data_IF_186697602292
#
_entry.id   IF_186697602292
#
_cell.length_a   1.000
_cell.length_b   1.000
_cell.length_c   1.000
_cell.angle_alpha   90.00
_cell.angle_beta   90.00
_cell.angle_gamma   90.00
#
_symmetry.space_group_name_H-M   'P 1'
#
loop_
_entity.id
_entity.type
_entity.pdbx_description
1 polymer ?
#
# COMPACT_ATOMS: atom_id res chain seq x y z
N UNK A 1 46.45 29.36 21.38
CA UNK A 1 45.52 29.75 22.81
C UNK A 1 44.48 29.15 22.67
N UNK A 2 43.66 28.07 23.06
CA UNK A 2 41.74 27.81 22.97
C UNK A 2 41.58 29.02 24.31
N UNK A 3 40.71 29.58 23.50
CA UNK A 3 39.85 30.42 24.49
C UNK A 3 38.87 29.38 24.99
N UNK A 4 38.78 28.90 26.51
CA UNK A 4 37.93 28.37 27.38
C UNK A 4 36.67 29.02 26.89
N UNK A 5 35.80 28.38 26.53
CA UNK A 5 34.43 28.96 25.96
C UNK A 5 33.40 28.95 27.45
N UNK A 6 33.16 30.24 28.07
CA UNK A 6 32.35 30.35 29.25
C UNK A 6 31.38 29.46 29.03
N UNK A 7 31.01 28.70 29.58
CA UNK A 7 29.45 28.15 29.96
C UNK A 7 28.46 28.63 30.98
N UNK A 8 26.81 28.35 30.10
CA UNK A 8 26.04 29.50 31.25
C UNK A 8 25.95 28.30 32.31
N UNK A 9 26.08 27.24 32.39
CA UNK A 9 25.86 25.93 33.51
C UNK A 9 26.72 26.61 34.55
N UNK A 10 28.14 27.26 34.75
CA UNK A 10 28.89 27.62 35.99
C UNK A 10 28.39 28.93 36.11
N UNK A 11 26.89 29.32 35.60
CA UNK A 11 26.57 30.86 36.95
C UNK A 11 25.63 30.42 37.71
N UNK A 12 25.96 30.40 39.12
CA UNK A 12 24.89 30.01 39.84
C UNK A 12 23.44 30.61 40.07
N UNK A 13 23.31 31.80 39.79
CA UNK A 13 22.18 32.29 39.62
C UNK A 13 21.20 32.13 38.14
N UNK A 14 20.75 31.28 38.76
CA UNK A 14 19.15 30.84 37.78
C UNK A 14 18.59 32.01 36.28
N UNK A 15 18.34 33.10 37.22
CA UNK A 15 17.61 34.03 36.74
C UNK A 15 18.97 34.84 35.34
N UNK A 16 20.00 34.99 35.74
CA UNK A 16 21.29 35.19 35.15
C UNK A 16 21.77 34.63 34.22
N UNK A 17 21.50 32.95 34.45
CA UNK A 17 22.32 31.65 33.75
C UNK A 17 21.20 31.80 32.87
N UNK A 18 19.74 31.89 32.88
CA UNK A 18 18.63 32.20 31.77
C UNK A 18 19.05 32.71 30.72
N UNK A 19 19.31 34.42 31.34
CA UNK A 19 20.02 35.46 29.95
C UNK A 19 20.99 35.15 29.42
N UNK A 20 21.48 34.81 29.85
CA UNK A 20 23.39 34.80 29.08
C UNK A 20 23.06 33.55 27.88
N UNK A 21 22.26 32.52 28.65
CA UNK A 21 22.22 31.22 27.81
C UNK A 21 20.62 31.72 26.46
N UNK A 22 19.94 32.27 26.59
CA UNK A 22 19.05 32.98 25.58
C UNK A 22 20.15 34.12 24.85
N UNK A 23 20.87 35.02 25.44
CA UNK A 23 21.50 35.72 24.62
C UNK A 23 22.83 35.01 23.57
N UNK A 24 23.36 33.81 23.85
CA UNK A 24 24.07 32.99 23.35
C UNK A 24 23.11 32.44 22.00
N UNK A 25 22.31 31.84 22.91
CA UNK A 25 21.26 31.53 21.37
C UNK A 25 20.73 32.11 20.30
N UNK A 26 20.28 33.31 20.86
CA UNK A 26 20.18 34.43 19.67
C UNK A 26 21.55 34.80 19.27
N UNK A 27 22.51 35.47 19.37
CA UNK A 27 23.69 35.16 18.48
C UNK A 27 24.34 34.33 17.85
N UNK A 28 23.96 33.30 18.09
CA UNK A 28 24.46 31.44 17.64
C UNK A 28 23.28 31.47 16.21
N UNK A 29 22.06 32.11 16.64
CA UNK A 29 21.52 32.16 15.80
C UNK A 29 21.08 33.10 14.72
N UNK A 30 21.47 33.94 14.64
CA UNK A 30 22.40 35.01 14.25
C UNK A 30 23.60 34.97 13.23
N UNK A 31 24.14 34.56 13.82
CA UNK A 31 25.47 34.33 13.21
C UNK A 31 25.31 32.79 11.84
N UNK A 32 24.05 31.86 12.43
CA UNK A 32 24.10 30.60 11.46
C UNK A 32 23.25 31.66 10.39
N UNK A 33 22.35 32.73 10.60
CA UNK A 33 21.95 32.93 9.17
C UNK A 33 22.38 33.85 8.71
N UNK A 34 23.63 34.76 8.77
CA UNK A 34 24.62 35.47 8.51
C UNK A 34 25.64 34.44 7.50
N UNK A 35 26.32 33.41 8.01
CA UNK A 35 26.79 32.55 6.86
C UNK A 35 25.62 31.71 6.02
N UNK A 36 24.43 31.66 6.06
CA UNK A 36 23.81 31.09 5.48
C UNK A 36 23.47 32.04 4.44
N UNK A 37 22.62 33.33 4.76
CA UNK A 37 22.94 34.32 3.61
C UNK A 37 24.32 34.68 2.66
N UNK A 38 25.38 34.71 3.20
CA UNK A 38 26.95 34.42 2.73
C UNK A 38 26.89 33.66 1.74
N UNK A 39 26.75 32.37 2.53
CA UNK A 39 26.55 31.35 1.15
C UNK A 39 26.26 31.27 -0.09
N UNK A 40 24.34 31.77 0.46
CA UNK A 40 23.69 31.88 -0.72
C UNK A 40 24.02 33.43 -1.56
N UNK A 41 24.44 33.84 -1.17
CA UNK A 41 25.35 34.77 -2.36
C UNK A 41 26.36 34.35 -3.03
N UNK A 42 27.50 33.59 -2.59
CA UNK A 42 28.04 32.66 -3.04
C UNK A 42 27.74 31.87 -3.64
N UNK A 43 26.75 30.90 -3.77
CA UNK A 43 26.13 29.72 -4.61
C UNK A 43 25.12 29.87 -5.67
N UNK A 44 24.60 31.76 -5.36
CA UNK A 44 23.68 32.28 -6.68
C UNK A 44 24.28 32.88 -7.77
N UNK A 45 25.74 33.14 -7.61
CA UNK A 45 26.59 32.88 -8.26
C UNK A 45 27.37 31.90 -9.55
N UNK A 46 27.51 31.38 -8.50
CA UNK A 46 28.05 29.94 -8.59
C UNK A 46 27.15 28.51 -8.82
N UNK A 47 26.48 27.94 -9.68
CA UNK A 47 25.42 26.49 -9.13
C UNK A 47 26.45 25.25 -8.99
N UNK A 48 27.39 25.43 -9.27
CA UNK A 48 28.24 24.39 -9.41
C UNK A 48 28.83 24.17 -7.58
N UNK A 49 29.34 24.93 -7.12
CA UNK A 49 29.51 24.56 -5.46
C UNK A 49 27.92 24.30 -5.04
N UNK A 50 26.71 25.03 -5.35
CA UNK A 50 25.97 24.14 -4.66
C UNK A 50 25.47 23.21 -4.64
N UNK A 51 25.84 22.59 -5.87
CA UNK A 51 25.43 21.05 -6.51
C UNK A 51 26.22 20.08 -5.31
N UNK A 52 27.69 20.69 -5.74
CA UNK A 52 28.82 19.69 -4.66
C UNK A 52 28.71 20.11 -3.03
N UNK A 53 28.46 20.67 -2.58
CA UNK A 53 27.64 20.82 -1.83
C UNK A 53 26.35 19.93 -0.95
N UNK A 54 25.39 19.78 -1.94
CA UNK A 54 24.37 19.09 -1.49
C UNK A 54 24.77 17.81 -1.55
N UNK A 55 25.76 17.36 -2.71
CA UNK A 55 26.60 15.92 -2.62
C UNK A 55 27.27 15.40 -1.59
N UNK A 56 28.14 16.68 -0.79
CA UNK A 56 28.66 16.44 0.42
C UNK A 56 28.01 16.12 1.78
N UNK A 57 26.69 17.02 1.37
CA UNK A 57 25.97 17.03 2.61
C UNK A 57 24.70 16.17 2.65
N UNK A 58 24.36 15.24 2.15
CA UNK A 58 23.57 14.19 2.64
C UNK A 58 22.95 13.66 3.85
N UNK A 59 21.74 14.17 4.01
CA UNK A 59 20.80 13.91 5.41
C UNK A 59 20.79 12.55 5.74
N UNK A 60 21.42 12.17 7.04
CA UNK A 60 20.93 10.98 7.50
C UNK A 60 19.91 10.85 7.72
N UNK A 61 18.80 10.14 6.74
CA UNK A 61 17.20 9.99 6.81
C UNK A 61 17.27 8.61 6.97
N UNK A 62 16.11 7.90 7.49
CA UNK A 62 16.00 6.73 8.15
C UNK A 62 16.25 5.70 6.24
N UNK A 63 15.71 6.52 5.28
CA UNK A 63 15.74 6.13 4.27
C UNK A 63 16.68 5.83 3.25
N UNK A 64 17.88 6.85 3.53
CA UNK A 64 18.95 6.80 3.40
C UNK A 64 19.94 5.59 4.38
N UNK A 65 19.37 4.99 5.39
CA UNK A 65 20.00 4.26 6.42
C UNK A 65 19.24 2.75 6.30
N UNK A 66 17.96 2.82 5.07
CA UNK A 66 17.43 1.55 4.98
C UNK A 66 18.68 0.23 4.81
N UNK A 67 18.65 -0.64 5.26
CA UNK A 67 18.97 -2.08 4.79
C UNK A 67 18.36 -2.43 3.74
N UNK A 68 19.77 -3.41 2.66
CA UNK A 68 19.29 -3.76 1.68
C UNK A 68 18.31 -5.49 2.12
N UNK A 69 17.65 -5.71 1.47
CA UNK A 69 16.52 -6.86 1.68
C UNK A 69 16.82 -7.38 0.07
N UNK A 70 17.01 -8.65 -0.07
CA UNK A 70 16.86 -9.83 -1.59
C UNK A 70 15.36 -9.03 -2.09
N UNK A 71 14.54 -8.65 -1.57
CA UNK A 71 12.94 -8.85 -1.64
C UNK A 71 13.28 -6.78 -2.61
N UNK A 72 14.25 -6.46 -2.61
CA UNK A 72 14.16 -5.26 -3.25
C UNK A 72 14.09 -5.20 -4.85
N UNK A 73 13.56 -4.93 -5.48
CA UNK A 73 13.92 -4.47 -7.12
C UNK A 73 14.72 -3.56 -7.44
N UNK A 74 16.11 -3.95 -7.93
CA UNK A 74 16.79 -3.20 -7.88
C UNK A 74 16.85 -2.39 -9.29
N UNK A 75 16.51 -2.80 -10.50
CA UNK A 75 16.66 -2.33 -11.09
C UNK A 75 15.41 -0.90 -11.18
N UNK A 76 16.37 0.67 -11.06
CA UNK A 76 15.66 1.57 -11.58
C UNK A 76 15.33 1.73 -13.01
N UNK A 77 14.50 1.82 -13.34
CA UNK A 77 14.12 2.15 -14.65
C UNK A 77 14.74 3.38 -15.27
N UNK A 78 15.03 4.29 -14.77
CA UNK A 78 16.08 5.04 -15.47
C UNK A 78 17.60 4.96 -15.76
N UNK A 79 18.27 3.40 -15.17
CA UNK A 79 19.34 3.66 -15.01
C UNK A 79 19.90 1.98 -15.02
N UNK A 80 18.81 1.35 -15.59
CA UNK A 80 19.01 -0.10 -15.96
C UNK A 80 19.65 -0.78 -17.44
N UNK A 81 20.41 -1.51 -17.09
CA UNK A 81 21.16 -2.10 -18.07
C UNK A 81 19.66 -3.32 -18.42
N UNK A 82 20.09 -3.87 -19.70
CA UNK A 82 19.50 -4.84 -20.27
C UNK A 82 18.91 -6.10 -19.50
N UNK A 83 20.28 -6.56 -18.92
CA UNK A 83 19.78 -7.69 -17.88
C UNK A 83 19.47 -7.38 -16.61
N UNK A 84 19.52 -6.30 -16.22
CA UNK A 84 18.47 -5.47 -14.50
C UNK A 84 17.08 -5.73 -15.24
N UNK A 85 16.38 -5.21 -16.83
CA UNK A 85 15.35 -5.06 -16.99
C UNK A 85 14.63 -6.87 -17.23
N UNK A 86 15.46 -7.61 -17.60
CA UNK A 86 15.07 -9.10 -17.73
C UNK A 86 14.85 -9.85 -16.52
N UNK A 87 15.56 -9.34 -15.75
CA UNK A 87 15.19 -10.08 -13.97
C UNK A 87 14.17 -9.17 -13.50
N UNK A 88 13.83 -7.75 -13.73
CA UNK A 88 12.35 -7.32 -13.31
C UNK A 88 11.59 -7.88 -14.17
N UNK A 89 11.49 -8.41 -15.53
CA UNK A 89 10.41 -8.89 -16.23
C UNK A 89 10.03 -10.49 -15.54
N UNK A 90 11.33 -10.87 -15.00
CA UNK A 90 10.99 -12.44 -14.76
C UNK A 90 10.29 -12.17 -13.27
N UNK A 91 10.37 -11.47 -12.27
CA UNK A 91 10.10 -11.36 -11.05
C UNK A 91 8.66 -10.85 -11.39
N UNK A 92 8.59 -9.76 -12.53
CA UNK A 92 6.52 -9.60 -12.32
C UNK A 92 5.98 -10.98 -13.01
N UNK A 93 6.62 -11.61 -13.93
CA UNK A 93 6.37 -12.98 -14.83
C UNK A 93 6.24 -13.95 -13.50
N UNK A 94 6.58 -13.91 -12.67
CA UNK A 94 6.88 -15.44 -11.26
C UNK A 94 5.82 -14.24 -10.51
N UNK A 95 5.55 -12.96 -10.42
CA UNK A 95 4.51 -13.13 -9.44
C UNK A 95 3.12 -13.95 -9.62
N UNK A 96 2.94 -14.07 -8.15
CA UNK A 96 1.59 -15.38 -8.50
C UNK A 96 0.16 -14.21 -8.16
N UNK A 97 0.11 -12.99 -8.41
CA UNK A 97 -0.35 -12.66 -9.21
C UNK A 97 -0.65 -11.85 -10.42
N UNK A 98 0.41 -11.96 -11.08
CA UNK A 98 0.41 -11.63 -12.16
C UNK A 98 -0.48 -11.70 -13.14
N UNK A 99 -1.44 -12.99 -13.87
CA UNK A 99 -2.57 -13.31 -14.41
C UNK A 99 -3.47 -12.59 -13.43
N UNK A 100 -3.80 -12.42 -12.78
CA UNK A 100 -5.15 -11.22 -11.84
C UNK A 100 -5.29 -10.12 -13.04
N UNK A 101 -3.99 -9.27 -12.76
CA UNK A 101 -3.98 -8.01 -13.40
C UNK A 101 -3.73 -7.72 -14.87
N UNK A 102 -3.80 -8.92 -15.67
CA UNK A 102 -3.38 -8.47 -17.58
C UNK A 102 -5.15 -8.41 -18.40
N UNK A 103 -6.30 -8.54 -17.40
CA UNK A 103 -7.05 -8.17 -18.34
C UNK A 103 -8.05 -7.08 -18.22
N UNK A 104 -7.10 -5.97 -17.97
CA UNK A 104 -8.17 -4.60 -18.26
C UNK A 104 -8.51 -4.33 -19.73
N UNK A 105 -9.51 -3.72 -19.76
CA UNK A 105 -9.82 -3.23 -21.67
C UNK A 105 -9.65 -1.54 -20.99
N UNK A 106 -8.83 -1.17 -21.56
CA UNK A 106 -8.11 -0.11 -22.06
C UNK A 106 -9.64 1.25 -21.62
N UNK A 107 -10.47 1.24 -22.53
CA UNK A 107 -11.73 2.16 -22.80
C UNK A 107 -12.15 1.95 -21.76
N UNK A 108 -12.87 1.35 -20.78
CA UNK A 108 -13.69 1.13 -19.70
C UNK A 108 -13.43 1.19 -18.38
N UNK A 109 -13.87 2.06 -17.51
CA UNK A 109 -13.24 1.72 -16.19
C UNK A 109 -13.86 0.69 -15.41
N UNK A 110 -13.03 0.29 -14.44
CA UNK A 110 -13.61 -0.90 -13.94
C UNK A 110 -14.04 -0.53 -12.75
N UNK A 111 -15.25 -1.32 -12.89
CA UNK A 111 -16.47 -1.80 -12.59
C UNK A 111 -16.28 -1.57 -10.86
N UNK A 112 -16.09 -1.16 -9.59
CA UNK A 112 -15.92 -1.07 -8.58
C UNK A 112 -17.03 -1.68 -7.45
N UNK A 113 -17.36 -2.30 -6.28
CA UNK A 113 -18.06 -2.23 -5.45
C UNK A 113 -17.45 -1.55 -4.10
N UNK A 114 -18.36 -0.67 -3.61
CA UNK A 114 -17.87 0.16 -2.43
C UNK A 114 -18.84 -0.61 -1.53
N UNK A 115 -18.54 -1.23 -0.21
CA UNK A 115 -19.22 -1.12 1.00
C UNK A 115 -19.11 -1.02 2.03
N UNK A 116 -19.83 -1.08 3.28
CA UNK A 116 -19.00 -0.82 4.62
C UNK A 116 -18.90 -2.60 5.45
N UNK A 117 -18.33 -2.48 6.52
CA UNK A 117 -18.95 -3.45 7.52
C UNK A 117 -20.41 -3.11 7.89
N UNK A 118 -20.69 -4.84 8.84
CA UNK A 118 -21.77 -4.83 9.29
C UNK A 118 -22.75 -3.96 10.09
N UNK A 119 -22.13 -3.05 11.02
CA UNK A 119 -22.45 -1.96 11.45
C UNK A 119 -21.61 -0.70 11.18
N UNK A 120 -21.97 0.14 10.72
CA UNK A 120 -21.24 1.09 9.80
C UNK A 120 -21.99 2.34 9.90
N UNK A 121 -21.85 3.40 10.51
CA UNK A 121 -22.34 4.73 10.98
C UNK A 121 -21.84 6.23 9.85
N UNK A 122 -22.63 7.21 10.51
CA UNK A 122 -23.15 8.25 9.13
C UNK A 122 -21.31 8.75 9.00
N UNK A 123 -20.15 8.78 9.54
CA UNK A 123 -19.02 9.07 9.18
C UNK A 123 -18.28 8.06 8.25
N UNK A 124 -18.49 6.86 8.67
CA UNK A 124 -18.32 5.75 7.60
C UNK A 124 -19.04 5.79 6.21
N UNK A 125 -20.15 6.03 6.16
CA UNK A 125 -20.74 6.21 5.18
C UNK A 125 -20.11 7.40 4.09
N UNK A 126 -20.02 8.72 4.84
CA UNK A 126 -19.24 10.03 4.38
C UNK A 126 -18.56 9.86 3.68
N UNK A 127 -17.17 9.06 4.16
CA UNK A 127 -16.29 8.43 3.48
C UNK A 127 -16.38 7.40 2.58
N UNK A 128 -17.40 6.77 2.15
CA UNK A 128 -17.72 5.64 1.21
C UNK A 128 -17.99 6.33 -0.20
N UNK A 129 -18.72 7.57 0.23
CA UNK A 129 -19.56 8.16 -0.77
C UNK A 129 -18.79 9.40 -0.81
N UNK A 130 -17.49 9.84 -0.59
CA UNK A 130 -16.04 10.29 -1.09
C UNK A 130 -15.21 9.29 -1.44
N UNK A 131 -15.51 8.15 -1.49
CA UNK A 131 -14.35 7.36 -2.41
C UNK A 131 -14.83 6.79 -3.82
N UNK A 132 -16.75 6.63 -3.61
CA UNK A 132 -16.85 6.46 -4.75
C UNK A 132 -16.46 7.54 -5.33
N UNK A 133 -16.58 9.02 -5.17
CA UNK A 133 -16.02 9.72 -5.82
C UNK A 133 -14.68 9.94 -6.62
N UNK A 134 -13.80 9.30 -6.21
CA UNK A 134 -12.64 9.32 -6.33
C UNK A 134 -12.28 7.81 -7.34
N UNK A 135 -12.94 6.80 -7.17
CA UNK A 135 -12.69 5.42 -8.36
C UNK A 135 -13.47 5.67 -9.07
N UNK A 136 -12.93 6.02 -10.50
CA UNK A 136 -14.22 5.87 -11.75
C UNK A 136 -14.60 4.47 -11.93
N UNK A 137 -16.41 4.37 -12.34
CA UNK A 137 -17.10 3.55 -12.01
C UNK A 137 -17.42 2.94 -10.63
N UNK A 138 -16.82 3.42 -9.49
CA UNK A 138 -17.48 2.77 -8.22
C UNK A 138 -18.46 3.40 -7.79
N UNK A 139 -19.35 2.44 -7.30
CA UNK A 139 -20.69 2.11 -6.69
C UNK A 139 -20.71 2.13 -5.29
N UNK A 140 -21.07 2.35 -4.70
CA UNK A 140 -21.92 3.00 -3.14
C UNK A 140 -23.14 1.96 -2.84
N UNK A 141 -22.46 1.03 -2.10
CA UNK A 141 -23.87 0.21 -1.85
C UNK A 141 -23.91 -0.52 -0.39
N UNK A 142 -24.88 -0.03 0.50
CA UNK A 142 -24.86 -0.14 1.96
C UNK A 142 -25.02 -1.69 2.10
N UNK A 143 -24.11 -2.22 3.10
CA UNK A 143 -24.45 -3.37 3.69
C UNK A 143 -25.14 -3.80 4.15
N UNK A 144 -26.25 -4.81 3.70
CA UNK A 144 -27.37 -5.35 4.36
C UNK A 144 -26.95 -6.10 5.79
N UNK A 145 -28.18 -5.97 6.66
CA UNK A 145 -27.55 -6.60 8.26
C UNK A 145 -27.63 -8.23 8.14
N UNK A 146 -27.41 -9.06 8.98
CA UNK A 146 -27.33 -10.30 8.73
C UNK A 146 -26.65 -11.42 8.63
N UNK A 147 -26.78 -12.69 8.98
CA UNK A 147 -26.02 -14.26 8.71
C UNK A 147 -25.40 -14.37 7.74
N UNK A 148 -26.20 -14.02 6.73
CA UNK A 148 -25.74 -14.81 5.13
C UNK A 148 -25.09 -13.51 4.29
N UNK A 149 -24.95 -12.56 4.49
CA UNK A 149 -24.37 -11.12 4.18
C UNK A 149 -22.74 -11.59 4.60
N UNK A 150 -22.16 -12.34 4.74
CA UNK A 150 -20.75 -12.13 4.75
C UNK A 150 -19.49 -11.90 3.47
N UNK A 151 -18.76 -11.13 3.98
CA UNK A 151 -18.07 -10.38 3.24
C UNK A 151 -17.31 -11.32 1.83
N UNK A 152 -17.23 -12.96 2.29
CA UNK A 152 -16.58 -13.94 0.40
C UNK A 152 -18.13 -14.25 -0.54
N UNK A 153 -19.20 -13.88 0.78
CA UNK A 153 -20.60 -14.11 -0.08
C UNK A 153 -20.82 -12.87 -1.18
N UNK A 154 -20.36 -12.04 -0.18
CA UNK A 154 -20.86 -10.62 -0.99
C UNK A 154 -20.03 -10.12 -2.34
N UNK A 155 -18.80 -10.63 -2.26
CA UNK A 155 -17.40 -10.85 -3.19
C UNK A 155 -18.13 -12.14 -4.02
N UNK A 156 -18.35 -13.07 -4.01
CA UNK A 156 -18.72 -13.84 -4.93
C UNK A 156 -20.08 -13.04 -6.11
N UNK A 157 -20.66 -12.45 -5.38
CA UNK A 157 -22.14 -11.95 -5.88
C UNK A 157 -21.97 -10.67 -6.65
N UNK A 158 -20.80 -9.91 -6.19
CA UNK A 158 -20.16 -8.93 -7.13
C UNK A 158 -19.86 -9.49 -7.86
N UNK A 159 -18.53 -10.34 -8.14
CA UNK A 159 -17.85 -11.09 -8.93
C UNK A 159 -19.02 -12.00 -10.39
N UNK A 160 -20.09 -12.21 -9.84
CA UNK A 160 -21.32 -12.89 -10.84
C UNK A 160 -21.54 -11.41 -11.15
N UNK A 161 -22.04 -10.35 -11.15
CA UNK A 161 -22.21 -9.18 -11.88
C UNK A 161 -21.31 -8.44 -12.67
N UNK A 162 -19.97 -8.60 -12.24
CA UNK A 162 -19.08 -8.14 -13.52
C UNK A 162 -18.50 -7.33 -12.33
N UNK A 163 -17.81 -6.68 -11.59
CA UNK A 163 -17.33 -6.09 -10.52
C UNK A 163 -16.04 -6.52 -10.49
N UNK A 164 -14.99 -5.35 -10.88
CA UNK A 164 -13.47 -6.25 -10.94
C UNK A 164 -13.06 -6.00 -9.60
N UNK A 165 -13.37 -5.15 -8.57
CA UNK A 165 -13.11 -5.10 -7.65
C UNK A 165 -14.33 -4.60 -6.50
N UNK A 166 -13.48 -4.97 -4.87
CA UNK A 166 -14.62 -4.96 -4.18
C UNK A 166 -13.92 -3.74 -2.87
N UNK A 167 -14.29 -3.08 -2.29
CA UNK A 167 -13.75 -2.14 -1.33
C UNK A 167 -14.51 -2.17 -0.30
N UNK A 168 -14.73 -2.70 0.86
CA UNK A 168 -15.09 -2.89 1.89
C UNK A 168 -14.54 -1.97 3.39
N UNK A 169 -15.50 -0.92 3.45
CA UNK A 169 -14.48 -0.04 4.79
C UNK A 169 -14.91 -0.57 5.88
N UNK A 170 -14.14 -0.91 6.94
CA UNK A 170 -14.47 -1.35 8.05
C UNK A 170 -14.22 -0.10 9.59
N UNK A 171 -15.40 -0.46 10.23
CA UNK A 171 -15.74 0.58 11.17
C UNK A 171 -14.94 0.52 12.38
N UNK A 172 -14.55 0.85 13.39
CA UNK A 172 -14.19 1.06 14.87
C UNK A 172 -14.13 2.45 15.10
N UNK A 173 -14.97 2.21 16.90
CA UNK A 173 -15.74 3.19 17.56
C UNK A 173 -16.35 4.55 16.69
N UNK A 174 -16.93 4.45 15.67
CA UNK A 174 -18.19 4.85 14.79
C UNK A 174 -17.03 5.92 14.13
N UNK A 175 -16.12 5.26 13.47
CA UNK A 175 -14.92 5.93 12.67
C UNK A 175 -14.24 5.36 11.77
N UNK A 176 -14.45 5.24 10.53
CA UNK A 176 -13.56 4.59 9.61
C UNK A 176 -12.22 3.80 10.07
N UNK A 177 -11.82 2.89 10.50
CA UNK A 177 -10.24 1.83 10.66
C UNK A 177 -9.36 1.60 9.52
N UNK A 178 -10.74 1.02 8.72
CA UNK A 178 -9.43 -0.02 8.11
C UNK A 178 -10.29 -0.35 6.20
N UNK A 179 -9.72 -0.50 5.54
CA UNK A 179 -10.47 -1.00 3.99
C UNK A 179 -9.41 -2.14 3.71
N UNK A 180 -10.52 -2.60 3.06
CA UNK A 180 -9.87 -4.14 2.83
C UNK A 180 -10.30 -4.24 0.95
N UNK A 181 -9.26 -4.23 0.17
CA UNK A 181 -9.29 -4.29 -1.28
C UNK A 181 -9.33 -5.85 -1.67
N UNK A 182 -9.95 -6.31 -2.29
CA UNK A 182 -10.46 -7.53 -3.28
C UNK A 182 -10.29 -7.45 -4.20
N UNK A 183 -9.22 -7.87 -5.12
CA UNK A 183 -9.69 -8.56 -6.49
C UNK A 183 -10.24 -9.50 -6.55
N UNK A 184 -11.81 -9.16 -7.85
CA UNK A 184 -12.43 -10.27 -8.29
C UNK A 184 -11.65 -10.53 -9.66
N UNK A 185 -12.28 -11.81 -10.18
CA UNK A 185 -13.38 -12.88 -9.03
C UNK A 185 -12.26 -13.59 -8.55
N UNK A 186 -10.66 -13.61 -8.61
CA UNK A 186 -10.02 -14.61 -7.74
C UNK A 186 -9.49 -14.34 -6.61
N UNK A 187 -9.45 -13.02 -6.82
CA UNK A 187 -8.41 -12.35 -5.53
C UNK A 187 -7.18 -11.64 -6.08
N UNK A 188 -6.24 -10.98 -5.40
CA UNK A 188 -6.04 -11.04 -4.04
C UNK A 188 -6.82 -10.00 -3.06
N UNK A 189 -6.42 -10.15 -1.80
CA UNK A 189 -7.36 -9.52 -1.27
C UNK A 189 -6.31 -9.08 -0.42
N UNK A 190 -5.90 -7.41 0.34
CA UNK A 190 -5.70 -7.02 1.20
C UNK A 190 -5.93 -5.77 2.08
N UNK A 191 -6.09 -6.46 3.27
CA UNK A 191 -6.48 -5.41 3.91
C UNK A 191 -5.43 -4.20 4.96
N UNK A 192 -5.89 -3.09 5.13
CA UNK A 192 -5.03 -1.79 4.93
C UNK A 192 -5.59 -1.11 6.54
N UNK A 193 -5.07 -0.85 7.46
CA UNK A 193 -5.47 0.03 8.79
C UNK A 193 -5.69 1.39 8.20
N UNK A 194 -6.35 2.39 8.59
CA UNK A 194 -6.64 3.47 8.13
C UNK A 194 -6.03 4.61 9.13
N UNK A 195 -5.73 5.40 8.91
CA UNK A 195 -5.00 6.38 9.89
C UNK A 195 -5.24 8.13 8.86
N UNK A 196 -5.39 8.90 10.00
CA UNK A 196 -5.40 10.26 9.34
C UNK A 196 -6.29 10.97 8.59
N UNK A 197 -7.36 10.27 8.67
CA UNK A 197 -8.63 10.74 7.63
C UNK A 197 -9.06 11.94 7.75
N UNK A 198 -8.95 12.61 6.77
CA UNK A 198 -9.52 13.81 6.65
C UNK A 198 -10.46 13.68 5.25
N UNK A 199 -11.97 14.06 5.66
CA UNK A 199 -12.87 14.38 4.31
C UNK A 199 -13.03 15.53 3.71
N UNK A 200 -12.86 15.93 2.36
CA UNK A 200 -13.18 17.26 1.28
C UNK A 200 -13.42 17.64 2.34
N UNK A 201 -14.30 18.54 2.89
CA UNK A 201 -14.88 19.55 3.91
C UNK A 201 -13.92 20.03 4.98
N UNK A 202 -12.97 18.91 5.30
CA UNK A 202 -12.52 18.96 6.07
C UNK A 202 -11.07 19.98 6.00
N UNK A 203 -10.64 19.81 4.38
CA UNK A 203 -9.60 20.35 3.77
C UNK A 203 -9.55 22.04 3.63
N UNK A 204 -8.89 22.78 4.37
CA UNK A 204 -9.19 24.08 3.64
C UNK A 204 -8.52 24.38 3.02
N UNK A 205 -8.99 25.04 1.67
CA UNK A 205 -9.20 25.66 0.28
C UNK A 205 -8.99 24.39 -0.56
N UNK A 206 -9.89 23.24 -0.33
CA UNK A 206 -9.98 22.03 -1.61
C UNK A 206 -10.59 23.00 -2.45
N UNK A 207 -10.04 22.16 -3.99
CA UNK A 207 -10.55 22.12 -4.87
C UNK A 207 -11.94 21.16 -5.19
N UNK A 208 -12.82 21.84 -6.70
CA UNK A 208 -13.76 21.46 -6.65
C UNK A 208 -13.50 19.59 -7.55
N UNK A 209 -13.57 18.63 -7.30
CA UNK A 209 -13.73 17.78 -8.27
C UNK A 209 -14.31 17.85 -9.78
N UNK A 210 -13.69 17.27 -10.32
CA UNK A 210 -14.63 17.14 -11.57
C UNK A 210 -15.09 16.08 -11.91
N UNK A 211 -15.69 15.28 -13.51
CA UNK A 211 -16.15 14.07 -13.55
C UNK A 211 -15.49 13.21 -14.60
N UNK A 212 -14.04 13.76 -14.74
CA UNK A 212 -13.03 13.47 -15.20
C UNK A 212 -12.07 12.09 -14.32
N UNK A 213 -11.82 11.23 -15.31
CA UNK A 213 -10.42 10.16 -14.71
C UNK A 213 -9.56 10.54 -14.49
N UNK A 214 -9.49 10.17 -13.01
CA UNK A 214 -8.10 11.28 -12.80
C UNK A 214 -6.43 10.34 -12.97
N UNK A 215 -5.43 10.78 -12.91
CA UNK A 215 -4.21 10.06 -12.78
C UNK A 215 -3.88 9.73 -11.58
N UNK A 216 -3.07 8.24 -11.76
CA UNK A 216 -2.58 7.53 -11.00
C UNK A 216 -1.30 8.10 -11.28
N UNK A 217 -0.43 8.43 -10.13
CA UNK A 217 0.66 8.31 -9.51
C UNK A 217 0.94 7.40 -8.26
N UNK A 218 2.25 6.27 -8.64
CA UNK A 218 2.30 5.43 -8.02
C UNK A 218 3.97 5.65 -7.72
N UNK A 219 4.36 5.95 -5.79
CA UNK A 219 5.47 6.32 -5.83
C UNK A 219 6.24 5.80 -4.87
N UNK A 220 7.50 5.35 -4.85
CA UNK A 220 8.34 4.63 -3.06
C UNK A 220 7.39 2.50 -3.25
N UNK A 221 7.12 2.23 -4.49
CA UNK A 221 6.90 1.13 -4.03
C UNK A 221 8.17 0.47 -4.62
N UNK A 222 9.35 -0.58 -3.69
CA UNK A 222 10.40 -0.88 -4.25
C UNK A 222 10.62 -2.18 -4.10
N UNK A 223 9.85 -2.55 -3.36
CA UNK A 223 9.93 -4.41 -3.33
C UNK A 223 8.59 -4.96 -3.97
N UNK A 224 8.75 -6.32 -4.02
CA UNK A 224 7.61 -7.59 -4.66
C UNK A 224 6.33 -7.08 -4.22
N UNK A 225 6.32 -7.16 -3.12
CA UNK A 225 5.00 -7.15 -1.97
C UNK A 225 4.62 -5.41 -2.20
N UNK A 226 5.37 -4.56 -2.58
CA UNK A 226 5.03 -3.38 -2.83
C UNK A 226 4.31 -3.00 -4.21
N UNK A 227 4.72 -3.67 -5.28
CA UNK A 227 4.84 -4.18 -6.47
C UNK A 227 3.54 -4.84 -6.54
N UNK A 228 2.99 -6.01 -5.72
CA UNK A 228 1.81 -6.64 -5.79
C UNK A 228 0.49 -5.25 -5.57
N UNK A 229 0.96 -4.46 -4.55
CA UNK A 229 -0.03 -3.98 -3.77
C UNK A 229 0.13 -2.53 -5.39
N UNK A 230 0.91 -2.28 -5.30
CA UNK A 230 1.09 -1.11 -6.11
C UNK A 230 -0.06 -1.65 -7.17
N UNK A 231 0.07 -2.24 -8.13
CA UNK A 231 -0.88 -3.33 -9.09
C UNK A 231 -2.69 -3.08 -8.69
N UNK A 232 -2.28 -3.73 -7.65
CA UNK A 232 -4.24 -3.98 -7.04
C UNK A 232 -4.75 -2.44 -7.37
N UNK A 233 -4.25 -1.38 -6.67
CA UNK A 233 -4.67 -0.02 -6.65
C UNK A 233 -4.62 0.36 -8.35
N UNK A 234 -3.31 0.29 -9.87
CA UNK A 234 -3.35 0.46 -10.53
C UNK A 234 -4.79 0.22 -11.15
N UNK A 235 -5.11 -1.49 -10.75
CA UNK A 235 -6.24 -1.38 -11.80
C UNK A 235 -7.78 -1.53 -11.29
N UNK A 236 -7.73 -0.60 -10.19
CA UNK A 236 -8.43 0.01 -9.92
C UNK A 236 -9.12 1.55 -10.77
N UNK A 237 -7.85 2.27 -11.68
CA UNK A 237 -8.02 2.92 -12.12
C UNK A 237 -7.81 2.43 -13.48
N UNK A 238 -8.68 3.07 -14.53
CA UNK A 238 -8.39 3.34 -16.27
C UNK A 238 -7.14 3.63 -16.31
N UNK A 239 -6.36 2.46 -17.64
CA UNK A 239 -5.31 2.64 -18.15
C UNK A 239 -5.04 3.90 -18.58
N UNK A 240 -5.82 4.48 -19.09
CA UNK A 240 -6.00 5.95 -20.23
C UNK A 240 -6.90 7.09 -18.74
N UNK A 241 -6.02 7.74 -18.52
CA UNK A 241 -6.73 9.33 -17.61
C UNK A 241 -7.39 10.13 -18.42
N UNK A 242 -7.88 10.79 -18.31
CA UNK A 242 -8.89 12.02 -18.86
C UNK A 242 -7.58 13.45 -18.74
N UNK A 243 -6.76 13.91 -19.12
CA UNK A 243 -5.96 14.65 -18.77
C UNK A 243 -6.84 16.12 -19.08
N UNK A 244 -7.75 16.14 -19.66
CA UNK A 244 -8.68 17.31 -19.39
C UNK A 244 -9.07 17.86 -18.01
N UNK A 245 -9.38 16.71 -17.10
CA UNK A 245 -9.51 17.07 -15.80
C UNK A 245 -8.63 17.19 -15.18
N UNK A 246 -7.32 17.24 -15.13
CA UNK A 246 -5.92 17.91 -14.77
C UNK A 246 -6.06 17.07 -12.90
N UNK A 247 -6.72 16.13 -12.88
CA UNK A 247 -7.10 15.69 -11.68
C UNK A 247 -5.70 14.55 -11.21
N UNK A 248 -4.72 14.33 -10.08
CA UNK A 248 -4.33 13.17 -9.70
C UNK A 248 -4.22 12.80 -8.67
N UNK A 249 -4.25 11.57 -8.68
CA UNK A 249 -4.23 10.62 -7.46
C UNK A 249 -3.37 9.83 -7.02
N UNK A 250 -2.69 10.50 -6.34
CA UNK A 250 -1.10 9.94 -6.05
C UNK A 250 -1.02 8.86 -4.54
N UNK A 251 -0.67 7.70 -5.03
CA UNK A 251 -0.28 6.37 -3.55
C UNK A 251 1.07 6.74 -3.57
N UNK A 252 1.48 7.69 -2.42
CA UNK A 252 2.63 7.69 -1.82
C UNK A 252 3.20 6.98 -1.13
N UNK A 253 4.24 5.41 -1.22
CA UNK A 253 5.00 4.87 -0.21
C UNK A 253 5.64 5.11 0.26
N UNK A 254 5.73 5.67 1.78
CA UNK A 254 6.97 5.71 2.63
C UNK A 254 6.94 5.06 3.34
N UNK A 255 7.74 4.36 4.36
CA UNK A 255 8.19 3.37 5.58
C UNK A 255 7.26 2.44 6.01
N UNK A 256 6.29 1.85 4.59
CA UNK A 256 4.98 1.29 4.88
C UNK A 256 3.96 1.82 5.29
N UNK A 257 4.41 3.33 5.11
CA UNK A 257 2.92 3.88 5.08
C UNK A 257 2.51 4.99 3.78
N UNK A 258 1.00 3.95 2.99
CA UNK A 258 0.49 4.88 1.89
C UNK A 258 -0.12 6.18 2.18
N UNK A 259 0.30 6.92 1.73
CA UNK A 259 -0.18 8.35 1.75
C UNK A 259 -0.81 8.50 0.29
N UNK A 260 -2.44 8.24 0.67
CA UNK A 260 -3.23 8.37 -0.45
C UNK A 260 -3.52 10.29 -0.23
N UNK A 261 -3.20 10.60 -1.92
CA UNK A 261 -3.88 12.26 -1.97
C UNK A 261 -4.52 12.69 -3.00
N UNK A 262 -5.51 12.91 -3.80
CA UNK A 262 -6.12 13.71 -4.58
C UNK A 262 -5.92 15.51 -4.76
N UNK A 263 -5.03 15.71 -5.91
CA UNK A 263 -4.96 16.98 -6.46
C UNK A 263 -5.61 17.44 -7.67
N UNK A 264 -5.78 18.56 -7.87
CA UNK A 264 -5.86 19.11 -9.20
C UNK A 264 -4.64 20.28 -9.62
N UNK A 265 -4.21 19.92 -10.42
CA UNK A 265 -2.94 20.55 -11.12
C UNK A 265 -3.07 21.32 -12.20
N UNK A 266 -2.58 22.63 -12.11
CA UNK A 266 -1.93 23.41 -13.20
C UNK A 266 -0.75 23.60 -13.51
N UNK A 267 -0.45 23.59 -15.18
CA UNK A 267 1.00 24.15 -15.42
C UNK A 267 1.25 26.00 -15.23
N UNK A 268 2.26 26.50 -14.39
CA UNK A 268 2.02 27.84 -14.57
C UNK A 268 3.34 28.09 -15.67
N UNK A 269 4.61 26.85 -15.65
CA UNK A 269 5.42 26.97 -16.64
C UNK A 269 5.78 25.86 -16.71
N UNK A 270 7.15 25.65 -17.95
CA UNK A 270 7.51 24.49 -17.96
C UNK A 270 7.87 23.67 -16.95
N UNK A 271 8.08 24.57 -15.50
CA UNK A 271 9.02 23.87 -14.51
C UNK A 271 8.51 23.86 -13.49
N UNK A 272 7.24 24.55 -13.50
CA UNK A 272 6.24 24.97 -12.31
C UNK A 272 4.92 24.75 -12.31
N UNK A 273 4.68 23.53 -11.47
CA UNK A 273 3.21 23.23 -11.25
C UNK A 273 2.80 23.19 -9.84
N UNK A 274 1.12 24.27 -10.07
CA UNK A 274 0.71 24.75 -9.06
C UNK A 274 -0.51 23.15 -8.66
N UNK A 275 -0.68 22.74 -7.33
CA UNK A 275 -1.28 21.74 -7.10
C UNK A 275 -2.27 22.08 -5.91
N UNK A 276 -3.26 21.87 -5.97
CA UNK A 276 -4.83 22.41 -5.25
C UNK A 276 -5.32 20.52 -4.81
N UNK A 277 -5.46 20.69 -3.42
CA UNK A 277 -5.95 19.43 -3.02
C UNK A 277 -7.58 19.39 -3.11
N UNK A 278 -8.39 18.08 -3.42
CA UNK A 278 -9.21 17.77 -3.83
C UNK A 278 -10.07 17.32 -2.37
N UNK A 279 -9.82 16.18 -2.01
CA UNK A 279 -9.83 15.40 -1.08
C UNK A 279 -10.28 14.03 -1.59
N UNK A 280 -10.95 13.09 -0.45
CA UNK A 280 -10.05 13.48 0.56
C UNK A 280 -8.85 12.81 0.65
N UNK A 281 -8.07 12.83 2.10
CA UNK A 281 -6.97 12.28 2.12
C UNK A 281 -7.14 11.57 3.15
N UNK A 282 -6.22 10.44 3.32
CA UNK A 282 -5.94 9.35 4.26
C UNK A 282 -4.49 8.43 4.16
N UNK A 283 -4.61 7.83 5.15
CA UNK A 283 -2.59 7.01 5.24
C UNK A 283 -3.69 5.32 5.55
N UNK A 284 -2.84 4.87 5.27
CA UNK A 284 -3.44 3.33 4.72
C UNK A 284 -2.03 2.62 5.06
N UNK A 285 -2.51 1.55 5.85
CA UNK A 285 -0.68 0.62 6.46
C UNK A 285 -1.18 -0.50 6.37
N UNK A 286 -0.76 -1.55 5.67
CA UNK A 286 -0.76 -2.98 5.00
C UNK A 286 -0.97 -3.93 6.37
N UNK A 287 -1.98 -4.29 6.64
CA UNK A 287 -1.54 -5.69 7.40
C UNK A 287 -1.56 -7.20 6.97
N UNK A 288 -2.61 -7.46 6.12
CA UNK A 288 -2.08 -8.53 5.74
C UNK A 288 -2.67 -9.22 3.99
N UNK A 289 -2.23 -9.86 3.52
CA UNK A 289 -2.26 -10.07 2.14
C UNK A 289 -2.71 -11.19 1.94
N UNK A 290 -3.89 -11.88 1.47
CA UNK A 290 -4.62 -13.46 1.21
C UNK A 290 -4.54 -13.39 -0.31
N UNK A 291 -4.44 -14.75 -0.53
CA UNK A 291 -4.07 -15.05 -2.03
C UNK A 291 -5.32 -15.15 -2.98
N UNK A 292 -6.70 -15.40 -2.20
CA UNK A 292 -8.02 -15.75 -2.67
C UNK A 292 -8.88 -14.22 -2.15
N UNK A 293 -10.00 -14.49 -2.50
CA UNK A 293 -11.19 -13.80 -2.10
C UNK A 293 -11.35 -14.00 -0.52
N UNK A 294 -11.80 -13.66 0.55
CA UNK A 294 -12.02 -13.79 1.87
C UNK A 294 -12.77 -15.29 2.13
N UNK A 295 -12.33 -16.48 2.65
CA UNK A 295 -13.51 -17.44 3.41
C UNK A 295 -14.65 -16.91 3.79
N UNK A 296 -15.74 -17.84 3.46
CA UNK A 296 -17.10 -17.52 4.07
C UNK A 296 -16.76 -18.48 5.37
N UNK A 297 -16.59 -17.83 6.61
CA UNK A 297 -16.19 -18.81 7.72
C UNK A 297 -17.69 -19.50 8.62
N UNK A 298 -17.34 -20.64 8.13
CA UNK A 298 -18.06 -21.74 9.15
C UNK A 298 -17.67 -21.09 10.75
N UNK A 299 -18.55 -20.80 11.51
CA UNK A 299 -17.95 -20.45 12.72
C UNK A 299 -17.45 -21.35 13.80
N UNK A 300 -16.07 -21.64 14.27
CA UNK A 300 -15.62 -22.52 14.73
C UNK A 300 -13.99 -23.24 14.38
N UNK A 301 -13.83 -23.11 13.00
CA UNK A 301 -12.48 -23.53 12.57
C UNK A 301 -10.99 -22.88 12.75
N UNK A 302 -10.21 -23.17 13.36
CA UNK A 302 -9.00 -22.14 13.23
C UNK A 302 -8.83 -21.88 12.31
N UNK A 303 -7.97 -20.53 11.95
CA UNK A 303 -7.28 -20.14 10.54
C UNK A 303 -6.14 -21.22 10.57
N UNK A 304 -6.08 -21.87 9.54
CA UNK A 304 -4.91 -22.22 8.92
C UNK A 304 -3.35 -21.23 9.18
N UNK A 305 -2.50 -22.23 10.43
CA UNK A 305 -1.06 -21.35 10.43
C UNK A 305 -0.57 -21.08 9.05
N UNK A 306 0.29 -19.98 8.90
CA UNK A 306 0.96 -18.98 7.47
C UNK A 306 1.84 -20.37 7.31
N UNK A 307 2.31 -20.83 6.27
CA UNK A 307 3.45 -21.35 5.63
C UNK A 307 4.61 -21.14 6.56
N UNK A 308 5.17 -20.00 6.98
CA UNK A 308 6.34 -19.74 7.61
C UNK A 308 5.98 -19.65 9.45
N UNK A 309 5.10 -19.94 9.84
CA UNK A 309 5.23 -20.28 11.26
C UNK A 309 4.53 -21.93 11.11
N UNK A 310 4.91 -23.05 10.61
CA UNK A 310 5.22 -24.10 11.02
C UNK A 310 6.15 -24.04 11.20
N UNK A 311 6.30 -24.40 12.00
CA UNK A 311 7.90 -24.73 13.11
C UNK A 311 8.57 -25.60 12.48
N UNK A 312 9.53 -26.44 11.79
CA UNK A 312 10.21 -27.43 11.80
C UNK A 312 9.74 -28.36 12.60
N UNK A 313 9.72 -29.44 11.91
CA UNK A 313 8.78 -30.26 13.78
C UNK A 313 10.68 -30.92 14.14
N UNK A 314 10.68 -30.15 15.12
CA UNK A 314 11.51 -30.37 16.36
C UNK A 314 11.17 -32.25 16.30
N UNK A 315 12.55 -32.80 15.88
CA UNK A 315 13.10 -34.54 16.19
C UNK A 315 13.27 -34.44 17.53
N UNK A 316 12.38 -34.48 18.25
CA UNK A 316 12.56 -35.45 19.33
C UNK A 316 11.25 -36.30 20.22
N UNK A 317 11.61 -37.66 19.97
CA UNK A 317 10.69 -38.49 21.06
C UNK A 317 9.45 -39.58 20.70
N UNK A 318 10.36 -40.40 20.55
CA UNK A 318 9.63 -41.91 20.99
C UNK A 318 8.24 -42.18 20.63
N UNK A 319 8.55 -43.30 20.24
CA UNK A 319 7.55 -44.69 19.75
C UNK A 319 7.14 -45.44 21.49
N UNK A 320 5.74 -45.90 21.31
CA UNK A 320 5.72 -47.31 20.92
C UNK A 320 4.46 -47.62 19.75
N UNK A 321 5.08 -48.85 19.34
CA UNK A 321 4.50 -49.64 18.26
C UNK A 321 2.76 -50.17 19.14
N UNK A 322 1.93 -50.69 18.18
CA UNK A 322 1.19 -51.62 18.17
C UNK A 322 0.47 -51.64 17.15
N UNK A 323 0.79 -52.94 16.35
CA UNK A 323 0.54 -53.95 15.41
C UNK A 323 -1.17 -53.68 14.75
N UNK A 324 -0.72 -54.34 13.60
CA UNK A 324 -1.60 -54.53 12.76
C UNK A 324 -2.49 -55.21 12.64
N UNK A 325 -3.80 -56.17 11.54
CA UNK A 325 -3.78 -56.65 10.88
C UNK A 325 -4.41 -55.95 9.67
N UNK A 326 -3.64 -56.63 8.36
CA UNK A 326 -3.99 -56.45 6.96
C UNK A 326 -5.48 -57.45 6.44
N UNK A 327 -5.93 -56.75 5.31
CA UNK A 327 -6.58 -57.33 3.94
C UNK A 327 -6.03 -56.61 3.50
N UNK A 328 -5.62 -57.00 2.12
CA UNK A 328 -5.58 -56.99 0.30
C UNK A 328 -7.11 -56.34 -0.51
N UNK A 329 -6.61 -55.52 -1.05
CA UNK A 329 -6.80 -55.98 -2.72
C UNK A 329 -6.25 -55.13 -3.28
N UNK A 330 -5.26 -55.46 -4.16
CA UNK A 330 -5.11 -55.06 -5.40
C UNK A 330 -5.82 -54.43 -6.58
N UNK A 331 -6.13 -53.44 -7.37
CA UNK A 331 -5.43 -53.35 -9.11
C UNK A 331 -5.80 -52.42 -9.49
N UNK A 332 -5.05 -51.94 -10.30
CA UNK A 332 -4.88 -51.75 -11.52
C UNK A 332 -4.35 -50.23 -12.00
N UNK A 333 -3.56 -49.98 -12.10
CA UNK A 333 -2.62 -49.15 -13.06
C UNK A 333 -3.25 -48.83 -14.14
N UNK A 334 -4.05 -47.84 -14.65
CA UNK A 334 -3.30 -47.29 -15.84
C UNK A 334 -3.54 -45.89 -16.74
N UNK A 335 -2.27 -45.18 -16.47
CA UNK A 335 -2.34 -44.19 -17.54
C UNK A 335 -3.06 -43.08 -18.38
N UNK A 336 -3.38 -42.10 -17.40
CA UNK A 336 -3.64 -41.40 -19.03
C UNK A 336 -2.59 -39.52 -18.66
N UNK A 337 -1.82 -39.31 -19.07
CA UNK A 337 -0.75 -38.32 -19.25
C UNK A 337 -1.88 -37.52 -20.24
N UNK A 338 -2.70 -36.42 -19.88
CA UNK A 338 -3.70 -35.28 -20.41
C UNK A 338 -3.06 -33.94 -20.42
N UNK A 339 -2.06 -33.20 -21.35
CA UNK A 339 -1.83 -31.85 -20.94
C UNK A 339 -3.10 -31.18 -21.81
N UNK A 340 -3.80 -30.14 -20.73
CA UNK A 340 -4.93 -29.44 -20.95
C UNK A 340 -4.58 -28.06 -21.00
N UNK A 341 -4.14 -27.78 -22.39
CA UNK A 341 -4.02 -25.87 -22.44
C UNK A 341 -5.72 -26.23 -22.80
N UNK A 342 -5.65 -24.30 -21.92
CA UNK A 342 -6.70 -24.07 -21.37
C UNK A 342 -7.31 -23.54 -22.98
N UNK A 343 -8.07 -24.19 -24.42
CA UNK A 343 -9.11 -23.26 -25.20
C UNK A 343 -9.97 -22.89 -24.12
N UNK A 344 -9.98 -21.78 -24.25
CA UNK A 344 -11.56 -20.87 -24.13
C UNK A 344 -12.80 -20.87 -24.81
N UNK A 345 -13.61 -22.42 -24.88
CA UNK A 345 -14.77 -22.29 -25.18
C UNK A 345 -15.34 -21.03 -25.15
N UNK A 346 -16.44 -19.99 -25.95
CA UNK A 346 -17.23 -19.11 -25.97
C UNK A 346 -18.67 -19.83 -25.24
N UNK A 347 -18.86 -20.93 -25.47
CA UNK A 347 -20.34 -21.43 -24.76
C UNK A 347 -20.88 -21.84 -23.32
N UNK A 348 -20.07 -21.80 -22.65
CA UNK A 348 -19.68 -22.23 -21.34
C UNK A 348 -20.79 -21.14 -20.46
N UNK A 349 -21.51 -21.42 -19.59
CA UNK A 349 -22.25 -20.42 -19.12
C UNK A 349 -20.86 -19.92 -17.82
N UNK A 350 -21.23 -18.65 -17.27
CA UNK A 350 -20.10 -18.10 -16.54
C UNK A 350 -20.37 -18.88 -15.05
N UNK A 351 -19.40 -19.67 -15.02
CA UNK A 351 -19.17 -20.31 -13.49
C UNK A 351 -19.59 -19.22 -12.08
N UNK A 352 -20.32 -19.80 -11.67
CA UNK A 352 -20.73 -19.07 -10.56
C UNK A 352 -19.30 -18.88 -9.34
N UNK A 353 -18.99 -17.64 -8.98
CA UNK A 353 -17.35 -17.76 -8.32
C UNK A 353 -17.55 -18.17 -7.04
N UNK A 354 -17.51 -19.45 -6.42
CA UNK A 354 -17.82 -19.42 -5.16
C UNK A 354 -16.76 -19.55 -4.43
N UNK A 355 -17.13 -18.70 -3.25
CA UNK A 355 -15.61 -18.48 -1.92
C UNK A 355 -15.14 -19.67 -1.70
N UNK A 356 -14.22 -19.74 -0.88
CA UNK A 356 -13.12 -20.62 -0.65
C UNK A 356 -13.35 -21.34 1.01
N UNK A 357 -13.52 -21.90 1.71
CA UNK A 357 -13.79 -22.08 2.96
C UNK A 357 -12.50 -21.78 4.09
N UNK A 358 -11.57 -21.65 3.38
CA UNK A 358 -10.40 -21.45 4.29
C UNK A 358 -10.03 -20.47 3.76
N UNK A 359 -8.94 -19.49 4.64
CA UNK A 359 -8.14 -18.26 4.10
C UNK A 359 -6.85 -18.86 3.94
N UNK A 360 -6.15 -18.33 2.89
CA UNK A 360 -4.74 -18.71 2.70
C UNK A 360 -4.05 -17.22 2.83
N UNK A 361 -3.12 -17.32 3.52
CA UNK A 361 -2.19 -15.96 3.42
C UNK A 361 -1.04 -16.22 3.32
N UNK A 362 -0.63 -14.87 2.23
CA UNK A 362 0.70 -14.75 1.58
C UNK A 362 1.49 -14.29 2.35
N UNK A 363 1.06 -12.72 3.22
CA UNK A 363 1.57 -12.12 4.20
C UNK A 363 0.89 -11.40 5.08
N UNK A 364 1.66 -11.53 6.33
CA UNK A 364 0.94 -11.01 7.34
C UNK A 364 1.84 -10.19 8.40
N UNK A 365 1.33 -8.80 8.30
CA UNK A 365 2.28 -7.82 9.59
C UNK A 365 2.63 -8.18 10.90
N UNK A 366 3.86 -8.71 11.74
CA UNK A 366 3.88 -8.89 13.09
C UNK A 366 4.79 -7.70 13.39
N UNK A 367 4.04 -7.49 14.78
CA UNK A 367 4.79 -6.11 15.51
C UNK A 367 6.45 -6.31 15.37
N UNK A 368 6.89 -7.80 15.54
CA UNK A 368 8.12 -7.95 15.93
C UNK A 368 8.85 -7.71 14.99
N UNK A 369 8.23 -7.86 13.68
CA UNK A 369 9.11 -7.42 12.50
C UNK A 369 9.57 -5.32 12.61
N UNK A 370 9.20 -5.17 13.28
CA UNK A 370 9.11 -3.36 12.74
C UNK A 370 10.67 -2.58 14.34
N UNK A 371 11.10 -4.12 14.67
CA UNK A 371 12.04 -3.58 15.66
C UNK A 371 13.16 -2.34 15.56
N UNK A 372 14.02 -2.42 14.11
CA UNK A 372 14.66 -1.91 13.81
C UNK A 372 14.55 -0.55 12.90
N UNK A 373 13.36 -0.26 12.85
CA UNK A 373 12.85 1.00 12.49
C UNK A 373 13.63 1.05 10.67
N UNK A 374 14.36 0.33 10.41
CA UNK A 374 15.53 0.44 8.67
C UNK A 374 14.63 -0.44 7.94
N UNK A 375 14.31 -1.66 8.44
CA UNK A 375 13.15 -2.70 7.60
C UNK A 375 11.89 -1.89 7.25
N UNK A 376 11.70 -2.03 5.55
CA UNK A 376 10.46 -2.13 5.23
C UNK A 376 10.14 -2.73 4.05
N UNK A 377 8.63 -3.02 3.98
CA UNK A 377 8.24 -4.32 3.68
C UNK A 377 7.52 -3.61 2.11
N UNK A 378 6.97 -2.27 1.86
CA UNK A 378 6.64 -1.89 0.61
C UNK A 378 7.57 -1.30 -0.39
#
# INVERSE_FOLDING_TARGET
MVSKRFEPSQIGNKAKREDVAAKQRKAKTQQKLKKRLERAKVESQNPALKKQRLQQNVPKTLDNQREFDPSFITADPSTSTTEDRQETDADIANDPFASFFSDADPDVPPKILITTGPQAHKPTYEFCDELAGVFPGAEFIRRKKGKGFEMGRIAGWAADRGYKHMLVVNEDHRQPNAITLIHLPAGPTAYFKLSSIQLTKQIYGHARATAHHPELVLNGFVTRLGLCVGRMFQTCFPPLPEFQGRQVVTLHNQRDFLFFRRHRYAFRSTEKVALQEIGPRFTLKLRWLKKGIPAVQQFGAPPKPLEFDAAEPSEEQGAPEKEEPAKDAEEQAEEAMETDEPTSDPSKPPQKTVPPTQDEYVWVWKPELETTRRTFFL
#
